data_IF_116192507559
#
_entry.id   IF_116192507559
#
_cell.length_a   1.000
_cell.length_b   1.000
_cell.length_c   1.000
_cell.angle_alpha   90.00
_cell.angle_beta   90.00
_cell.angle_gamma   90.00
#
_symmetry.space_group_name_H-M   'P 1'
#
loop_
_entity.id
_entity.type
_entity.pdbx_description
1 polymer ?
#
# COMPACT_ATOMS: atom_id res chain seq x y z
N UNK A 1 5.39 -19.46 6.34
CA UNK A 1 5.32 -19.92 7.86
C UNK A 1 4.38 -18.56 8.64
N UNK A 2 3.70 -18.10 7.29
CA UNK A 2 2.56 -16.84 8.30
C UNK A 2 1.32 -17.92 8.20
N UNK A 3 0.96 -18.71 7.95
CA UNK A 3 -0.21 -19.94 7.84
C UNK A 3 -0.46 -20.45 9.43
N UNK A 4 0.98 -20.39 9.89
CA UNK A 4 0.30 -21.35 10.98
C UNK A 4 0.34 -20.04 12.19
N UNK A 5 0.54 -19.06 11.88
CA UNK A 5 0.49 -18.04 13.16
C UNK A 5 -1.09 -17.96 13.82
N UNK A 6 -1.95 -18.06 12.76
CA UNK A 6 -3.84 -18.14 13.07
C UNK A 6 -4.21 -19.52 13.10
N UNK A 7 -3.52 -20.55 12.70
CA UNK A 7 -3.72 -22.27 13.32
C UNK A 7 -3.66 -22.78 14.63
N UNK A 8 -2.55 -21.51 14.91
CA UNK A 8 -2.26 -22.31 16.80
C UNK A 8 -3.00 -21.41 17.80
N UNK A 9 -3.34 -22.05 18.38
CA UNK A 9 -4.95 -21.92 19.58
C UNK A 9 -3.96 -20.71 20.74
N UNK A 10 -4.82 -20.60 21.02
CA UNK A 10 -4.85 -19.46 22.65
C UNK A 10 -3.78 -19.36 23.26
N UNK A 11 -2.85 -20.73 23.22
CA UNK A 11 -1.68 -21.00 23.76
C UNK A 11 -0.24 -20.41 23.34
N UNK A 12 -0.23 -20.40 22.06
CA UNK A 12 0.76 -19.26 21.33
C UNK A 12 0.62 -17.79 21.35
N UNK A 13 -0.53 -17.71 21.05
CA UNK A 13 -1.23 -16.25 21.17
C UNK A 13 -0.55 -15.69 23.02
N UNK A 14 -0.68 -16.49 23.72
CA UNK A 14 -0.54 -16.11 25.48
C UNK A 14 0.88 -16.30 25.48
N UNK A 15 1.78 -17.09 25.13
CA UNK A 15 3.54 -16.61 25.11
C UNK A 15 4.09 -15.75 24.72
N UNK A 16 3.61 -15.21 23.55
CA UNK A 16 4.01 -13.73 22.66
C UNK A 16 3.69 -12.40 23.65
N UNK A 17 2.29 -12.59 24.63
CA UNK A 17 2.21 -11.72 25.10
C UNK A 17 2.75 -11.05 26.72
N UNK A 18 3.61 -11.74 26.94
CA UNK A 18 4.37 -12.08 28.38
C UNK A 18 3.48 -12.62 29.90
N UNK A 19 4.03 -12.89 31.05
CA UNK A 19 3.41 -12.93 32.15
C UNK A 19 2.27 -12.79 31.91
N UNK A 20 0.98 -13.78 32.23
CA UNK A 20 0.04 -13.24 32.49
C UNK A 20 -0.67 -12.72 34.02
N UNK A 21 -0.38 -11.54 33.58
CA UNK A 21 -1.28 -10.63 35.25
C UNK A 21 -2.06 -11.30 36.55
N UNK A 22 -2.44 -13.04 36.00
CA UNK A 22 -3.11 -13.45 36.75
C UNK A 22 -3.84 -14.56 36.97
N UNK A 23 -2.41 -14.98 37.04
CA UNK A 23 -2.00 -16.06 38.33
C UNK A 23 -2.37 -16.25 40.03
N UNK A 24 -3.38 -15.14 39.99
CA UNK A 24 -4.03 -15.24 41.19
C UNK A 24 -4.92 -16.89 41.06
N UNK A 25 -4.76 -18.02 42.28
CA UNK A 25 -5.23 -18.84 42.48
C UNK A 25 -6.80 -18.99 42.86
N UNK A 26 -6.96 -17.96 42.72
CA UNK A 26 -8.19 -18.08 43.54
C UNK A 26 -9.34 -17.52 42.55
N UNK A 27 -9.66 -17.11 41.80
CA UNK A 27 -10.58 -16.35 40.66
C UNK A 27 -11.06 -17.33 39.91
N UNK A 28 -10.35 -18.77 39.41
CA UNK A 28 -11.41 -18.82 38.52
C UNK A 28 -12.35 -20.12 38.87
N UNK A 29 -11.73 -20.98 40.07
CA UNK A 29 -12.63 -21.89 40.18
C UNK A 29 -13.88 -22.38 39.86
N UNK A 30 -14.24 -21.46 40.08
CA UNK A 30 -16.39 -21.16 40.39
C UNK A 30 -16.52 -20.22 39.06
N UNK A 31 -15.66 -19.06 38.67
CA UNK A 31 -16.48 -18.48 37.14
C UNK A 31 -17.16 -19.46 36.51
N UNK A 32 -18.19 -19.59 35.87
CA UNK A 32 -18.31 -20.14 34.53
C UNK A 32 -17.68 -19.72 33.66
N UNK A 33 -16.79 -20.96 33.50
CA UNK A 33 -15.64 -20.39 32.14
C UNK A 33 -16.77 -19.72 31.48
N UNK A 34 -16.94 -18.77 30.82
CA UNK A 34 -17.42 -18.40 29.61
C UNK A 34 -16.88 -19.12 28.23
N UNK A 35 -17.35 -20.29 28.31
CA UNK A 35 -16.87 -21.01 27.01
C UNK A 35 -17.55 -19.72 26.10
N UNK A 36 -16.47 -19.09 25.63
CA UNK A 36 -16.79 -18.56 24.18
C UNK A 36 -17.18 -19.88 23.51
N UNK A 37 -18.43 -20.39 23.37
CA UNK A 37 -18.74 -21.11 22.70
C UNK A 37 -18.59 -20.74 21.60
N UNK A 38 -18.15 -21.18 20.55
CA UNK A 38 -17.58 -20.68 19.08
C UNK A 38 -19.12 -20.97 18.12
N UNK A 39 -19.95 -20.70 19.13
CA UNK A 39 -21.62 -20.79 17.87
C UNK A 39 -21.12 -19.44 16.67
N UNK A 40 -20.48 -18.50 17.38
CA UNK A 40 -20.61 -16.88 16.91
C UNK A 40 -19.18 -16.98 15.67
N UNK A 41 -18.33 -18.09 16.00
CA UNK A 41 -17.44 -18.81 14.91
C UNK A 41 -17.76 -19.06 13.62
N UNK A 42 -18.85 -18.68 12.91
CA UNK A 42 -18.74 -18.11 11.89
C UNK A 42 -17.83 -17.17 11.45
N UNK A 43 -16.83 -17.81 11.59
CA UNK A 43 -15.45 -16.60 10.79
C UNK A 43 -15.89 -16.92 9.36
N UNK A 44 -16.72 -15.41 9.18
CA UNK A 44 -17.18 -14.50 8.14
C UNK A 44 -15.88 -15.38 6.78
N UNK A 45 -15.71 -16.03 6.63
CA UNK A 45 -15.05 -16.89 5.33
C UNK A 45 -14.99 -15.15 5.03
N UNK A 46 -13.47 -14.51 4.63
CA UNK A 46 -13.90 -13.47 3.87
C UNK A 46 -13.59 -14.31 2.34
N UNK A 47 -14.78 -13.99 1.96
CA UNK A 47 -15.17 -14.48 0.43
C UNK A 47 -14.58 -13.12 -0.49
N UNK A 48 -13.16 -13.28 -1.13
CA UNK A 48 -12.52 -12.62 -1.64
C UNK A 48 -12.35 -13.00 -3.41
N UNK A 49 -13.26 -12.42 -4.08
CA UNK A 49 -12.85 -12.62 -5.62
C UNK A 49 -11.90 -11.84 -6.34
N UNK A 50 -11.05 -12.67 -6.91
CA UNK A 50 -9.97 -12.31 -7.79
C UNK A 50 -10.49 -11.63 -9.34
N UNK A 51 -9.96 -10.41 -9.28
CA UNK A 51 -10.72 -9.76 -9.79
C UNK A 51 -9.96 -9.60 -10.89
N UNK A 52 -8.54 -9.39 -11.22
CA UNK A 52 -6.96 -9.22 -12.04
C UNK A 52 -6.03 -9.33 -11.71
N UNK A 53 -5.24 -10.19 -12.51
CA UNK A 53 -3.88 -10.17 -12.15
C UNK A 53 -3.06 -9.62 -13.17
N UNK A 54 -2.03 -8.68 -12.27
CA UNK A 54 -1.02 -7.53 -13.37
C UNK A 54 -0.18 -8.07 -13.52
N UNK A 55 0.32 -8.78 -14.22
CA UNK A 55 1.36 -9.30 -14.39
C UNK A 55 2.06 -8.44 -15.82
N UNK A 56 2.94 -7.15 -15.24
CA UNK A 56 2.94 -6.50 -16.60
C UNK A 56 4.97 -5.87 -15.71
N UNK A 57 5.24 -5.51 -14.38
CA UNK A 57 6.55 -5.93 -13.74
C UNK A 57 7.30 -6.78 -13.67
N UNK A 58 8.85 -6.58 -14.53
CA UNK A 58 10.04 -7.82 -14.60
C UNK A 58 10.59 -7.97 -13.54
N UNK A 59 10.31 -7.56 -12.27
CA UNK A 59 10.99 -7.47 -10.87
C UNK A 59 9.88 -7.73 -9.96
N UNK A 60 10.14 -7.64 -9.08
CA UNK A 60 9.09 -7.92 -7.41
C UNK A 60 8.68 -5.93 -7.29
N UNK A 61 6.98 -6.02 -7.20
CA UNK A 61 6.42 -5.13 -6.88
C UNK A 61 6.99 -4.59 -5.29
N UNK A 62 7.22 -3.38 -5.06
CA UNK A 62 7.57 -2.65 -3.38
C UNK A 62 6.25 -2.15 -2.69
N UNK A 63 5.43 -1.46 -3.93
CA UNK A 63 4.17 -0.81 -2.95
C UNK A 63 3.33 -0.62 -4.15
N UNK A 64 2.04 -0.03 -3.87
CA UNK A 64 0.98 0.26 -4.02
C UNK A 64 0.30 1.53 -3.73
N UNK A 65 -0.02 2.27 -4.55
CA UNK A 65 -0.96 3.15 -3.48
C UNK A 65 -1.86 3.58 -4.28
N UNK A 66 -3.05 4.24 -4.07
CA UNK A 66 -4.49 3.92 -4.96
C UNK A 66 -5.04 6.12 -4.86
N UNK A 67 -5.03 6.71 -5.68
CA UNK A 67 -5.83 7.80 -5.87
C UNK A 67 -6.89 8.24 -4.85
N UNK A 68 -7.12 9.23 -4.25
CA UNK A 68 -7.81 9.49 -3.07
C UNK A 68 -9.20 9.33 -3.98
N UNK A 69 -9.53 9.59 -5.10
CA UNK A 69 -10.77 9.41 -5.87
C UNK A 69 -10.88 8.09 -6.51
N UNK A 70 -9.97 7.07 -6.29
CA UNK A 70 -10.43 5.86 -6.76
C UNK A 70 -9.94 5.58 -8.08
N UNK A 71 -9.94 6.91 -8.93
CA UNK A 71 -9.33 7.22 -10.84
C UNK A 71 -8.88 6.04 -10.92
N UNK A 72 -7.34 6.23 -10.39
CA UNK A 72 -6.37 4.96 -10.85
C UNK A 72 -5.55 4.75 -9.09
N UNK A 73 -4.38 3.81 -10.03
CA UNK A 73 -3.73 3.53 -8.64
C UNK A 73 -2.72 2.96 -9.31
N UNK A 74 -1.24 3.06 -9.00
CA UNK A 74 0.38 3.30 -8.99
C UNK A 74 0.83 2.02 -8.23
N UNK A 75 1.77 1.56 -8.92
CA UNK A 75 2.70 0.59 -8.45
C UNK A 75 4.06 0.32 -9.00
N UNK A 76 5.04 0.18 -7.78
CA UNK A 76 6.52 0.40 -7.68
C UNK A 76 7.21 -1.00 -7.50
N UNK A 77 8.46 -0.85 -8.53
CA UNK A 77 8.89 -2.06 -8.42
C UNK A 77 10.55 -1.67 -8.42
N UNK A 78 11.27 -3.12 -8.47
CA UNK A 78 12.45 -3.12 -8.34
C UNK A 78 12.93 -3.08 -9.97
N UNK A 79 11.94 -2.65 -10.84
CA UNK A 79 12.57 -2.92 -12.43
C UNK A 79 12.68 -1.50 -12.58
N UNK A 80 12.68 -0.30 -11.56
CA UNK A 80 12.75 0.71 -11.53
C UNK A 80 11.40 1.80 -12.30
N UNK A 81 10.48 1.19 -12.55
CA UNK A 81 9.71 1.78 -12.49
C UNK A 81 8.17 1.98 -12.00
N UNK A 82 8.03 2.54 -12.08
CA UNK A 82 6.58 2.96 -11.61
C UNK A 82 5.22 2.76 -12.62
N UNK A 83 4.18 1.96 -12.51
CA UNK A 83 3.24 1.95 -13.67
C UNK A 83 1.43 2.74 -13.08
N UNK A 84 1.46 3.07 -13.85
CA UNK A 84 -0.51 3.64 -13.40
C UNK A 84 -1.48 2.80 -14.18
N UNK A 85 -2.21 2.49 -13.74
CA UNK A 85 -3.30 1.50 -13.61
C UNK A 85 -4.83 2.09 -13.21
N UNK A 86 -5.93 2.41 -14.49
CA UNK A 86 -6.89 2.82 -14.31
C UNK A 86 -7.89 1.75 -13.97
N UNK A 87 -8.59 2.62 -12.72
CA UNK A 87 -9.69 1.43 -12.02
C UNK A 87 -10.68 1.18 -12.51
N UNK A 88 -11.12 2.04 -13.43
CA UNK A 88 -12.29 1.44 -14.53
C UNK A 88 -12.43 0.45 -15.41
N UNK A 89 -11.26 0.73 -16.21
CA UNK A 89 -11.14 -0.32 -17.06
C UNK A 89 -10.58 -1.74 -16.58
N UNK A 90 -10.13 -1.68 -15.17
CA UNK A 90 -9.96 -3.43 -14.26
C UNK A 90 -11.08 -3.74 -14.04
N UNK A 91 -12.23 -3.21 -13.49
CA UNK A 91 -13.38 -3.28 -12.99
C UNK A 91 -14.07 -3.86 -14.26
N UNK A 92 -13.96 -3.34 -15.96
CA UNK A 92 -14.81 -3.77 -17.14
C UNK A 92 -13.82 -4.90 -17.47
N UNK A 93 -12.97 -5.34 -17.17
CA UNK A 93 -12.01 -6.37 -17.37
C UNK A 93 -11.87 -6.17 -19.26
N UNK A 94 -11.53 -4.88 -19.23
CA UNK A 94 -10.76 -4.39 -20.83
C UNK A 94 -9.61 -4.67 -20.87
N UNK A 95 -8.74 -4.50 -19.68
CA UNK A 95 -7.44 -4.55 -20.17
C UNK A 95 -6.44 -4.93 -19.04
N UNK A 96 -5.42 -5.63 -18.67
CA UNK A 96 -4.36 -5.93 -17.83
C UNK A 96 -3.48 -4.94 -18.14
N UNK A 97 -3.25 -4.10 -18.93
CA UNK A 97 -2.32 -3.21 -19.73
C UNK A 97 -2.02 -2.12 -18.54
N UNK A 98 -0.72 -1.32 -18.09
CA UNK A 98 -0.52 -0.35 -17.77
C UNK A 98 -1.67 0.53 -18.09
N UNK A 99 -1.55 1.88 -18.03
CA UNK A 99 -1.75 3.39 -18.93
C UNK A 99 -0.61 3.78 -19.12
N UNK A 100 -0.28 4.10 -18.13
CA UNK A 100 1.32 4.68 -18.07
C UNK A 100 2.55 3.84 -17.52
N UNK A 101 3.56 4.01 -18.17
CA UNK A 101 4.79 3.34 -17.33
C UNK A 101 5.76 4.67 -17.26
N UNK A 102 6.23 5.02 -15.64
CA UNK A 102 6.89 6.12 -15.21
C UNK A 102 8.20 5.46 -15.10
N UNK A 103 9.73 5.75 -16.05
CA UNK A 103 10.92 5.20 -15.74
C UNK A 103 11.55 5.78 -15.87
N UNK A 104 11.50 6.92 -15.32
CA UNK A 104 12.96 8.05 -15.44
C UNK A 104 13.77 7.71 -13.50
N UNK A 105 13.51 6.75 -13.19
CA UNK A 105 14.46 5.95 -11.62
C UNK A 105 15.61 5.61 -12.48
N UNK A 106 16.56 5.97 -11.96
CA UNK A 106 18.03 5.21 -12.31
C UNK A 106 17.99 3.79 -11.49
N UNK A 107 17.38 3.51 -10.43
CA UNK A 107 17.97 2.57 -9.26
C UNK A 107 16.29 1.94 -9.06
N UNK A 108 16.34 1.32 -8.33
CA UNK A 108 15.26 0.20 -7.86
C UNK A 108 14.48 1.16 -7.04
N UNK A 109 12.87 1.43 -7.59
CA UNK A 109 11.92 2.36 -6.92
C UNK A 109 11.29 1.25 -5.39
N UNK A 110 11.25 2.09 -4.61
CA UNK A 110 11.36 1.49 -2.96
C UNK A 110 10.12 1.64 -2.45
N UNK A 111 9.58 2.94 -2.72
CA UNK A 111 8.25 3.65 -2.04
C UNK A 111 7.45 4.24 -3.04
N UNK A 112 6.21 4.11 -3.05
CA UNK A 112 5.11 5.41 -3.77
C UNK A 112 4.17 5.38 -2.49
N UNK A 113 3.72 6.55 -3.02
CA UNK A 113 2.30 7.60 -1.84
C UNK A 113 1.48 8.51 -3.13
N UNK A 114 0.34 8.34 -3.06
CA UNK A 114 -0.17 9.05 -3.69
C UNK A 114 -0.60 10.43 -2.99
N UNK A 115 -1.25 11.60 -3.62
CA UNK A 115 -0.79 12.73 -3.14
C UNK A 115 -2.62 13.31 -2.83
N UNK A 116 -2.90 13.73 -1.85
CA UNK A 116 -4.51 13.66 -1.67
C UNK A 116 -4.45 15.15 -2.27
N UNK A 117 -6.12 15.55 -2.73
CA UNK A 117 -6.87 16.41 -3.79
C UNK A 117 -5.94 16.71 -5.10
N UNK A 118 -4.95 16.03 -5.38
CA UNK A 118 -3.91 16.06 -6.73
C UNK A 118 -4.01 14.87 -7.22
N UNK A 119 -3.95 15.07 -8.43
CA UNK A 119 -3.70 13.41 -9.54
C UNK A 119 -2.06 13.74 -9.58
N UNK A 120 -1.62 13.29 -8.54
CA UNK A 120 0.09 13.40 -8.28
C UNK A 120 0.02 12.12 -7.75
N UNK A 121 1.79 11.38 -7.84
CA UNK A 121 2.26 10.63 -7.26
C UNK A 121 3.43 10.62 -6.87
N UNK A 122 3.61 10.63 -5.77
CA UNK A 122 5.37 10.54 -5.19
C UNK A 122 6.00 8.81 -5.52
N UNK A 123 7.16 9.08 -5.79
CA UNK A 123 8.08 7.82 -5.80
C UNK A 123 9.68 7.83 -5.74
N UNK A 124 9.66 6.92 -4.81
CA UNK A 124 11.12 7.33 -3.92
C UNK A 124 12.65 5.90 -4.73
N UNK A 125 13.44 5.92 -4.99
CA UNK A 125 14.59 4.84 -5.05
C UNK A 125 15.61 4.72 -4.03
N UNK A 126 15.91 3.60 -4.46
CA UNK A 126 17.52 3.24 -3.03
C UNK A 126 18.43 4.34 -3.61
N UNK A 127 18.69 5.12 -4.75
CA UNK A 127 19.69 6.27 -5.23
C UNK A 127 18.92 7.56 -3.98
N UNK A 128 18.37 7.54 -3.47
CA UNK A 128 17.82 8.66 -2.72
C UNK A 128 16.99 9.87 -3.55
N UNK A 129 17.05 9.31 -4.63
CA UNK A 129 15.98 9.96 -5.67
C UNK A 129 14.63 10.04 -4.97
N UNK A 130 13.40 11.21 -5.23
CA UNK A 130 12.03 11.52 -4.42
C UNK A 130 11.95 12.04 -6.46
N UNK A 131 10.53 11.40 -6.92
CA UNK A 131 9.62 12.16 -7.93
C UNK A 131 8.61 12.29 -7.38
N UNK A 132 7.82 13.35 -7.89
CA UNK A 132 6.52 13.95 -7.97
C UNK A 132 6.18 14.09 -9.32
N UNK A 133 5.56 13.29 -9.90
CA UNK A 133 4.77 13.24 -11.01
C UNK A 133 3.31 13.48 -11.18
N UNK A 134 2.47 14.31 -11.99
CA UNK A 134 1.62 14.39 -12.41
C UNK A 134 1.09 13.44 -13.15
N UNK A 135 -0.65 12.95 -13.24
CA UNK A 135 -1.06 12.26 -14.09
C UNK A 135 -1.82 12.94 -14.66
N UNK A 136 -1.94 13.26 -15.57
CA UNK A 136 -3.35 14.15 -16.32
C UNK A 136 -4.34 13.14 -16.30
N UNK A 137 -5.50 13.65 -16.18
CA UNK A 137 -6.80 12.56 -16.40
C UNK A 137 -7.76 14.34 -16.58
N UNK A 138 -8.84 13.51 -18.02
CA UNK A 138 -9.77 14.26 -18.67
C UNK A 138 -10.70 13.29 -18.00
N UNK A 139 -12.03 13.63 -17.74
CA UNK A 139 -13.25 13.31 -17.71
C UNK A 139 -13.77 13.54 -19.29
N UNK A 140 -13.64 13.09 -20.09
CA UNK A 140 -14.81 13.28 -21.40
C UNK A 140 -15.37 12.20 -22.07
N UNK A 141 -15.87 11.51 -20.99
CA UNK A 141 -17.29 10.40 -21.61
C UNK A 141 -17.50 8.94 -20.14
N UNK A 142 -17.45 8.11 -20.87
CA UNK A 142 -17.78 6.80 -20.32
C UNK A 142 -16.30 6.29 -19.43
N UNK A 143 -15.06 6.50 -19.94
CA UNK A 143 -13.90 6.26 -19.28
C UNK A 143 -13.23 7.63 -19.50
N UNK A 144 -12.18 8.24 -18.31
CA UNK A 144 -11.23 8.84 -18.39
C UNK A 144 -10.07 8.80 -19.45
N UNK A 145 -9.60 9.78 -19.71
CA UNK A 145 -8.61 9.91 -20.97
C UNK A 145 -7.34 10.04 -20.21
N UNK A 146 -6.17 9.78 -19.83
CA UNK A 146 -4.99 9.79 -19.49
C UNK A 146 -3.94 10.58 -20.16
N UNK A 147 -3.48 11.61 -20.26
CA UNK A 147 -2.52 12.00 -20.97
C UNK A 147 -1.52 11.95 -20.54
N UNK A 148 -0.04 12.13 -21.35
CA UNK A 148 1.35 12.02 -21.05
C UNK A 148 1.72 13.02 -19.47
N UNK A 149 2.56 11.80 -18.88
CA UNK A 149 3.14 12.14 -17.32
C UNK A 149 3.80 13.58 -17.38
N UNK A 150 3.79 14.21 -16.38
CA UNK A 150 4.53 15.60 -15.81
C UNK A 150 5.26 15.35 -14.53
N UNK A 151 6.58 16.05 -14.55
CA UNK A 151 7.21 15.42 -13.64
C UNK A 151 7.32 16.78 -13.39
N UNK A 152 6.71 16.85 -11.94
CA UNK A 152 6.39 17.98 -11.37
C UNK A 152 7.83 18.68 -10.46
N UNK A 153 8.36 17.85 -9.73
CA UNK A 153 9.50 18.12 -9.24
C UNK A 153 10.45 16.72 -8.89
N UNK A 154 11.73 16.85 -8.43
CA UNK A 154 12.77 15.73 -8.66
C UNK A 154 13.40 16.54 -7.54
N UNK A 155 13.40 15.65 -6.58
CA UNK A 155 14.48 15.93 -4.99
C UNK A 155 15.09 14.65 -4.64
N UNK A 156 16.44 14.65 -4.38
CA UNK A 156 17.30 14.11 -3.97
C UNK A 156 17.86 14.00 -2.62
N UNK A 157 18.39 13.32 -1.70
CA UNK A 157 18.54 13.18 -0.51
C UNK A 157 20.24 13.29 -0.34
N UNK A 158 20.32 14.33 0.01
CA UNK A 158 21.78 15.26 0.69
C UNK A 158 22.86 13.94 0.50
N UNK A 159 22.66 13.32 1.54
CA UNK A 159 23.58 12.65 1.95
C UNK A 159 23.75 10.70 0.75
N UNK A 160 25.43 10.72 0.44
CA UNK A 160 25.38 9.73 -0.23
C UNK A 160 24.88 8.46 0.52
N UNK A 161 24.28 7.60 -0.16
CA UNK A 161 24.31 6.42 0.34
C UNK A 161 22.79 6.29 1.23
N UNK A 162 22.41 7.32 1.35
CA UNK A 162 20.87 7.60 2.15
C UNK A 162 19.77 7.14 0.73
N UNK A 163 18.69 6.59 1.76
CA UNK A 163 17.90 6.53 0.68
C UNK A 163 15.54 6.20 1.00
N UNK A 164 14.94 6.91 0.92
CA UNK A 164 14.03 7.28 1.32
C UNK A 164 12.97 5.44 1.50
N UNK A 165 13.00 4.84 2.44
CA UNK A 165 12.08 3.63 3.06
C UNK A 165 10.64 3.89 2.70
N UNK A 166 10.02 4.64 3.31
CA UNK A 166 8.35 4.83 3.22
C UNK A 166 8.18 6.39 3.52
N UNK A 167 7.11 6.52 2.87
CA UNK A 167 6.58 7.81 2.39
C UNK A 167 4.86 7.49 2.66
N UNK A 168 4.82 8.60 3.44
CA UNK A 168 3.38 9.19 3.53
C UNK A 168 2.77 10.69 3.76
N UNK A 169 2.26 11.35 2.62
CA UNK A 169 1.50 12.11 2.71
C UNK A 169 0.36 12.76 3.23
N UNK A 170 0.29 13.98 3.88
CA UNK A 170 -0.84 14.28 4.35
C UNK A 170 -1.16 15.63 4.78
N UNK A 171 -2.51 15.82 4.10
CA UNK A 171 -2.84 17.37 4.01
C UNK A 171 -4.40 17.77 4.87
N UNK A 172 -4.23 18.53 5.88
CA UNK A 172 -4.75 19.06 6.74
C UNK A 172 -5.88 19.79 6.06
N UNK A 173 -5.77 20.56 4.99
CA UNK A 173 -6.66 21.51 4.46
C UNK A 173 -6.46 22.74 4.93
N UNK A 174 -6.03 23.16 6.20
CA UNK A 174 -4.97 23.91 6.96
C UNK A 174 -3.68 24.60 6.83
N UNK A 175 -3.04 23.63 6.49
CA UNK A 175 -1.74 23.58 6.63
C UNK A 175 -1.07 23.13 5.12
N UNK A 176 0.42 23.71 4.61
CA UNK A 176 0.92 23.17 3.25
C UNK A 176 0.85 21.54 3.72
N UNK A 177 1.01 20.86 2.08
CA UNK A 177 0.63 19.53 2.39
C UNK A 177 1.91 18.98 2.99
N UNK A 178 2.35 17.94 4.12
CA UNK A 178 3.48 17.46 4.42
C UNK A 178 3.98 15.82 3.88
N UNK A 179 4.88 15.96 3.57
CA UNK A 179 5.49 14.30 3.15
C UNK A 179 5.93 14.15 4.34
N UNK A 180 5.84 12.73 5.19
CA UNK A 180 6.67 12.40 6.01
C UNK A 180 7.87 11.32 5.19
N UNK A 181 8.83 11.03 5.64
CA UNK A 181 9.70 10.62 4.74
C UNK A 181 10.58 9.56 5.99
N UNK A 182 10.37 8.50 6.00
CA UNK A 182 11.45 7.22 6.47
C UNK A 182 13.09 7.48 5.57
N UNK A 183 13.88 7.55 6.29
CA UNK A 183 15.23 7.65 5.85
C UNK A 183 15.86 5.96 6.02
N UNK A 184 16.98 5.77 5.19
CA UNK A 184 17.52 4.42 6.00
C UNK A 184 19.12 4.66 5.52
#
# INVERSE_FOLDING_TARGET
MLENLYLDNDKELQQDFGPRVHEGPVRRRNAPRQQFTSRDNTHKRIEATLISNLSSHSEAVTGIAVSPDHMFFVTSSDDKTVKIWDSARLERNVTSKPRHTYGQHHARVKCVCTLESVHCFASAADDGSLHIVRVPITQSGPLPKYSKLQVVREHRVDNPGEYIVCMMHYNTGMLPALFFLGIA
#
